data_IF_683940732076
#
_entry.id   IF_683940732076
#
_cell.length_a   1.000
_cell.length_b   1.000
_cell.length_c   1.000
_cell.angle_alpha   90.00
_cell.angle_beta   90.00
_cell.angle_gamma   90.00
#
_symmetry.space_group_name_H-M   'P 1'
#
loop_
_entity.id
_entity.type
_entity.pdbx_description
1 polymer ?
#
# COMPACT_ATOMS: atom_id res chain seq x y z
N UNK A 1 14.60 14.70 -19.79
CA UNK A 1 15.36 13.92 -21.54
C UNK A 1 14.86 13.08 -22.00
N UNK A 2 14.23 12.75 -23.04
CA UNK A 2 13.85 11.59 -23.90
C UNK A 2 14.53 10.29 -23.55
N UNK A 3 14.01 9.00 -23.67
CA UNK A 3 14.99 8.06 -23.43
C UNK A 3 15.63 8.18 -24.80
N UNK A 4 16.90 7.71 -25.34
CA UNK A 4 17.49 7.35 -26.37
C UNK A 4 16.47 5.86 -26.95
N UNK A 5 15.84 6.11 -28.25
CA UNK A 5 15.75 4.83 -28.99
C UNK A 5 16.77 3.92 -29.08
N UNK A 6 16.24 2.63 -29.05
CA UNK A 6 17.17 1.37 -28.84
C UNK A 6 17.76 1.26 -30.72
N UNK A 7 18.77 0.58 -30.82
CA UNK A 7 19.46 0.34 -32.18
C UNK A 7 18.63 -0.51 -33.11
N UNK A 8 18.54 -0.51 -34.14
CA UNK A 8 17.62 -1.58 -34.81
C UNK A 8 17.82 -2.66 -34.42
N UNK A 9 19.12 -3.49 -34.02
CA UNK A 9 19.35 -4.95 -33.80
C UNK A 9 18.48 -5.41 -32.35
N UNK A 10 18.86 -4.28 -31.57
CA UNK A 10 18.61 -4.33 -29.96
C UNK A 10 16.71 -4.36 -30.15
N UNK A 11 16.39 -4.04 -30.90
CA UNK A 11 14.69 -3.56 -31.15
C UNK A 11 14.12 -4.97 -31.10
N UNK A 12 13.19 -6.25 -30.90
CA UNK A 12 12.43 -6.84 -30.74
C UNK A 12 11.47 -6.85 -32.24
N UNK A 13 11.71 -7.46 -33.26
CA UNK A 13 11.23 -7.29 -34.41
C UNK A 13 10.91 -8.93 -35.47
N UNK A 14 11.50 -9.85 -34.88
CA UNK A 14 10.87 -11.46 -35.22
C UNK A 14 9.87 -11.79 -33.66
N UNK A 15 8.81 -12.43 -34.67
CA UNK A 15 7.74 -13.10 -34.64
C UNK A 15 7.88 -14.39 -33.99
N UNK A 16 7.46 -15.27 -33.44
CA UNK A 16 7.42 -16.64 -32.70
C UNK A 16 6.25 -16.98 -32.43
N UNK A 17 5.47 -17.94 -33.59
CA UNK A 17 4.02 -18.05 -33.29
C UNK A 17 3.85 -19.46 -32.77
N UNK A 18 3.53 -20.02 -31.85
CA UNK A 18 3.49 -20.57 -30.06
C UNK A 18 1.25 -20.82 -30.53
N UNK A 19 1.28 -22.41 -31.12
CA UNK A 19 -0.37 -22.65 -30.75
C UNK A 19 -0.50 -23.21 -28.93
N UNK A 20 -1.37 -23.07 -28.52
CA UNK A 20 -1.79 -23.26 -27.21
C UNK A 20 -3.08 -24.04 -26.97
N UNK A 21 -3.43 -24.88 -26.60
CA UNK A 21 -4.83 -25.27 -26.21
C UNK A 21 -5.33 -23.87 -24.80
N UNK A 22 -6.47 -23.84 -24.31
CA UNK A 22 -7.45 -23.18 -24.01
C UNK A 22 -6.87 -23.83 -22.32
N UNK A 23 -6.39 -24.53 -22.06
CA UNK A 23 -5.93 -25.17 -20.88
C UNK A 23 -4.18 -24.55 -20.35
N UNK A 24 -3.88 -24.55 -21.89
CA UNK A 24 -2.17 -23.94 -21.18
C UNK A 24 -2.24 -22.33 -21.60
N UNK A 25 -3.39 -21.76 -22.72
CA UNK A 25 -3.22 -20.40 -22.38
C UNK A 25 -3.59 -19.84 -20.87
N UNK A 26 -4.49 -20.55 -20.18
CA UNK A 26 -5.07 -20.20 -18.96
C UNK A 26 -4.23 -20.26 -17.72
N UNK A 27 -3.00 -21.50 -17.96
CA UNK A 27 -2.26 -21.60 -17.01
C UNK A 27 -0.95 -20.68 -16.71
N UNK A 28 -0.69 -20.28 -18.18
CA UNK A 28 0.42 -19.49 -18.64
C UNK A 28 -0.19 -18.06 -18.12
N UNK A 29 -1.11 -17.25 -18.62
CA UNK A 29 -1.87 -16.28 -17.70
C UNK A 29 -1.84 -16.22 -16.51
N UNK A 30 -2.14 -17.44 -15.59
CA UNK A 30 -2.11 -17.12 -14.15
C UNK A 30 -0.56 -17.64 -13.64
N UNK A 31 0.06 -18.12 -14.39
CA UNK A 31 1.76 -17.47 -14.12
C UNK A 31 2.20 -16.14 -14.45
N UNK A 32 1.53 -16.04 -15.45
CA UNK A 32 2.19 -14.12 -15.81
C UNK A 32 1.33 -13.21 -14.49
N UNK A 33 0.58 -13.82 -14.49
CA UNK A 33 0.00 -12.86 -13.10
C UNK A 33 0.22 -12.71 -11.57
N UNK A 34 1.08 -14.49 -11.12
CA UNK A 34 1.42 -14.17 -10.56
C UNK A 34 3.28 -14.08 -10.05
N UNK A 35 3.63 -13.91 -11.48
CA UNK A 35 5.02 -13.60 -11.65
C UNK A 35 4.51 -12.07 -11.56
N UNK A 36 3.91 -11.28 -11.29
CA UNK A 36 3.20 -9.77 -11.50
C UNK A 36 4.28 -9.25 -12.82
N UNK A 37 3.95 -9.96 -14.03
CA UNK A 37 4.58 -9.59 -15.38
C UNK A 37 3.36 -9.67 -16.51
N UNK A 38 3.58 -8.22 -17.46
CA UNK A 38 2.31 -8.80 -18.61
C UNK A 38 2.75 -9.81 -19.54
N UNK A 39 1.44 -10.41 -20.05
CA UNK A 39 1.53 -11.92 -20.55
C UNK A 39 2.83 -12.33 -21.45
N UNK A 40 2.72 -11.40 -22.06
CA UNK A 40 3.67 -11.31 -23.57
C UNK A 40 5.02 -11.32 -23.05
N UNK A 41 5.24 -10.42 -22.18
CA UNK A 41 6.95 -10.19 -21.26
C UNK A 41 7.12 -11.38 -20.44
N UNK A 42 5.81 -11.96 -19.83
CA UNK A 42 6.08 -13.58 -19.52
C UNK A 42 6.42 -14.72 -20.02
N UNK A 43 5.47 -15.00 -21.53
CA UNK A 43 5.63 -15.65 -22.46
C UNK A 43 6.88 -15.92 -23.17
N UNK A 44 7.67 -14.38 -23.11
CA UNK A 44 9.00 -14.33 -24.00
C UNK A 44 10.17 -14.71 -22.86
N UNK A 45 9.91 -14.60 -21.79
CA UNK A 45 11.17 -14.78 -20.54
C UNK A 45 10.97 -16.55 -20.46
N UNK A 46 9.99 -17.33 -20.69
CA UNK A 46 9.86 -18.60 -20.25
C UNK A 46 10.26 -19.02 -21.87
N UNK A 47 9.57 -18.53 -23.12
CA UNK A 47 10.21 -19.23 -24.10
C UNK A 47 12.07 -18.90 -24.02
N UNK A 48 12.60 -18.03 -23.45
CA UNK A 48 14.19 -17.73 -23.68
C UNK A 48 14.77 -18.81 -22.31
N UNK A 49 13.93 -19.98 -21.85
CA UNK A 49 14.05 -20.59 -20.73
C UNK A 49 14.66 -20.01 -19.30
N UNK A 50 14.36 -18.92 -19.03
CA UNK A 50 14.06 -18.16 -17.73
C UNK A 50 12.39 -18.71 -17.33
N UNK A 51 12.60 -18.80 -15.59
CA UNK A 51 11.37 -18.71 -14.90
C UNK A 51 11.10 -18.17 -13.88
N UNK A 52 10.61 -16.95 -14.41
CA UNK A 52 10.24 -15.78 -13.85
C UNK A 52 9.32 -16.10 -12.90
N UNK A 53 9.88 -16.02 -11.46
CA UNK A 53 9.00 -16.62 -10.21
C UNK A 53 8.17 -15.63 -10.05
N UNK A 54 6.87 -16.55 -9.45
CA UNK A 54 6.14 -15.96 -8.44
C UNK A 54 5.90 -15.19 -7.41
N UNK A 55 5.95 -13.82 -7.37
CA UNK A 55 5.90 -12.99 -6.22
C UNK A 55 5.43 -13.46 -4.94
N UNK A 56 6.39 -13.43 -3.97
CA UNK A 56 6.00 -14.16 -2.74
C UNK A 56 4.68 -13.34 -2.15
N UNK A 57 3.45 -13.88 -1.68
CA UNK A 57 2.69 -13.39 -1.89
C UNK A 57 2.45 -12.52 -0.52
N UNK A 58 2.98 -12.29 0.53
CA UNK A 58 3.64 -11.26 1.02
C UNK A 58 3.83 -9.85 0.90
N UNK A 59 4.36 -10.10 -0.45
CA UNK A 59 5.25 -8.87 -1.28
C UNK A 59 4.15 -8.49 -1.86
N UNK A 60 3.12 -9.28 -2.77
CA UNK A 60 1.81 -8.68 -2.89
C UNK A 60 0.96 -7.87 -1.76
N UNK A 61 1.11 -8.92 -0.81
CA UNK A 61 -0.06 -7.99 -0.35
C UNK A 61 0.22 -6.65 0.39
N UNK A 62 1.66 -6.51 0.89
CA UNK A 62 2.12 -5.56 1.11
C UNK A 62 2.38 -4.42 0.10
N UNK A 63 2.68 -4.45 -1.29
CA UNK A 63 2.14 -3.49 -2.37
C UNK A 63 1.13 -2.92 -1.95
N UNK A 64 -0.14 -3.85 -2.20
CA UNK A 64 -1.44 -3.59 -2.22
C UNK A 64 -1.52 -2.58 -0.88
N UNK A 65 -0.72 -3.00 0.32
CA UNK A 65 -0.73 -2.18 1.98
C UNK A 65 -0.74 -0.27 1.63
N UNK A 66 0.90 -0.41 0.60
CA UNK A 66 1.50 0.71 0.65
C UNK A 66 0.39 1.70 -0.30
N UNK A 67 -0.65 1.15 -1.48
CA UNK A 67 -0.67 1.82 -2.29
C UNK A 67 -1.74 2.40 -1.42
N UNK A 68 -2.63 1.58 -0.52
CA UNK A 68 -3.75 2.34 0.15
C UNK A 68 -3.39 3.40 1.18
N UNK A 69 -2.15 2.79 1.82
CA UNK A 69 -1.94 3.95 3.00
C UNK A 69 -1.41 5.10 1.97
N UNK A 70 -0.54 5.16 0.82
CA UNK A 70 -0.02 6.20 0.09
C UNK A 70 -1.08 7.12 -0.53
N UNK A 71 -2.46 6.34 -0.88
CA UNK A 71 -2.90 7.45 -1.41
C UNK A 71 -4.08 7.63 -0.28
N UNK A 72 -4.66 7.27 0.42
CA UNK A 72 -5.21 7.93 2.05
C UNK A 72 -4.17 9.13 2.29
N UNK A 73 -2.87 9.04 2.74
CA UNK A 73 -1.93 10.03 2.82
C UNK A 73 -1.70 11.38 1.82
N UNK A 74 -2.13 10.74 0.24
CA UNK A 74 -1.88 12.32 -0.44
C UNK A 74 -3.57 12.95 0.05
N UNK A 75 -4.52 12.11 -0.34
CA UNK A 75 -5.50 13.16 0.48
C UNK A 75 -5.97 13.28 1.29
N UNK A 76 -5.36 13.09 2.54
CA UNK A 76 -4.90 13.89 3.32
C UNK A 76 -3.88 15.21 3.56
N UNK A 77 -2.87 14.82 2.73
CA UNK A 77 -1.92 15.79 2.33
C UNK A 77 -3.02 17.86 1.62
N UNK A 78 -3.90 16.69 0.39
CA UNK A 78 -4.64 18.07 -0.20
C UNK A 78 -5.54 18.33 0.73
N UNK A 79 -5.93 17.95 1.51
CA UNK A 79 -6.75 18.48 2.70
C UNK A 79 -6.30 19.41 3.59
N UNK A 80 -4.87 19.04 3.85
CA UNK A 80 -4.09 19.92 4.67
C UNK A 80 -3.64 21.56 3.91
N UNK A 81 -3.34 21.09 2.63
CA UNK A 81 -3.51 22.43 2.01
C UNK A 81 -4.43 23.53 1.36
N UNK A 82 -5.01 22.51 1.34
CA UNK A 82 -6.60 23.58 0.88
C UNK A 82 -7.33 24.44 2.80
N UNK A 83 -6.98 23.37 3.96
CA UNK A 83 -7.74 23.92 4.60
C UNK A 83 -6.64 24.63 6.02
N UNK A 84 -5.45 24.60 5.57
CA UNK A 84 -4.32 24.68 6.41
C UNK A 84 -4.67 24.30 7.96
N UNK A 85 -5.10 23.18 8.02
CA UNK A 85 -5.34 22.39 9.19
C UNK A 85 -4.39 21.28 9.67
N UNK A 86 -3.79 21.63 10.36
CA UNK A 86 -2.53 20.53 10.85
C UNK A 86 -2.70 19.03 11.29
N UNK A 87 -4.31 18.75 11.48
CA UNK A 87 -4.64 17.61 11.74
C UNK A 87 -4.47 16.61 10.41
N UNK A 88 -4.68 17.09 9.24
CA UNK A 88 -4.79 16.41 8.32
C UNK A 88 -2.95 16.37 7.69
N UNK A 89 -2.21 17.09 8.25
CA UNK A 89 -0.55 16.97 7.67
C UNK A 89 -0.77 15.49 8.68
N UNK A 90 -0.85 15.88 9.80
CA UNK A 90 -0.09 14.61 11.23
C UNK A 90 -0.73 13.21 10.44
N UNK A 91 -2.18 13.07 9.98
CA UNK A 91 -2.69 12.05 9.50
C UNK A 91 -1.64 11.42 8.03
N UNK A 92 -1.40 12.34 7.49
CA UNK A 92 -0.52 12.14 6.12
C UNK A 92 0.56 11.68 6.59
N UNK A 93 1.27 12.39 7.27
CA UNK A 93 2.24 11.79 7.65
C UNK A 93 2.61 10.70 8.60
N UNK A 94 1.53 10.05 9.29
CA UNK A 94 1.25 8.95 10.19
C UNK A 94 0.98 7.84 9.22
N UNK A 95 0.02 8.22 8.29
CA UNK A 95 0.06 7.00 7.51
C UNK A 95 0.70 7.16 6.55
N UNK A 96 1.35 7.71 5.44
CA UNK A 96 2.30 7.38 4.37
C UNK A 96 4.04 7.29 5.02
N UNK A 97 4.30 7.35 6.06
CA UNK A 97 5.26 7.61 6.81
C UNK A 97 5.74 6.70 8.10
N UNK A 98 5.02 6.96 8.80
CA UNK A 98 5.32 5.74 10.40
C UNK A 98 4.98 4.57 10.31
N UNK A 99 3.85 4.48 10.36
CA UNK A 99 2.65 3.04 9.98
C UNK A 99 3.44 2.41 8.89
N UNK A 100 4.08 2.61 8.05
CA UNK A 100 5.03 2.60 7.04
C UNK A 100 6.11 1.75 7.58
N UNK A 101 6.74 2.18 7.89
CA UNK A 101 8.24 2.16 8.41
C UNK A 101 7.66 0.87 9.63
N UNK A 102 6.96 1.24 10.34
CA UNK A 102 6.56 -0.13 11.38
C UNK A 102 6.27 -0.87 10.71
N UNK A 103 5.53 -1.42 9.99
CA UNK A 103 4.96 -2.73 8.64
C UNK A 103 5.92 -3.04 8.29
N UNK A 104 6.93 -2.28 7.98
CA UNK A 104 7.79 -3.24 6.93
C UNK A 104 8.91 -4.32 7.14
N UNK A 105 8.89 -5.24 6.73
CA UNK A 105 9.86 -6.33 7.48
C UNK A 105 8.86 -7.23 8.23
N UNK A 106 7.45 -6.84 8.56
CA UNK A 106 6.22 -7.68 9.53
C UNK A 106 5.61 -8.95 8.57
N UNK A 107 6.57 -9.34 7.87
CA UNK A 107 6.49 -10.56 7.21
C UNK A 107 4.72 -11.83 7.90
N UNK A 108 4.94 -11.76 9.31
CA UNK A 108 4.18 -12.01 10.27
C UNK A 108 2.60 -11.92 10.31
N UNK A 109 2.52 -10.47 9.81
CA UNK A 109 1.27 -9.70 9.34
C UNK A 109 0.64 -10.09 8.52
N UNK A 110 1.26 -11.11 7.65
CA UNK A 110 0.49 -10.55 6.22
C UNK A 110 -0.58 -11.06 6.30
N UNK A 111 -1.65 -11.97 6.91
CA UNK A 111 -2.62 -12.33 7.04
C UNK A 111 -3.79 -11.16 7.53
N UNK A 112 -2.94 -10.41 8.75
CA UNK A 112 -3.81 -9.39 9.17
C UNK A 112 -3.92 -8.50 8.17
N UNK A 113 -2.54 -8.11 7.65
CA UNK A 113 -2.91 -6.72 6.39
C UNK A 113 -3.76 -6.99 5.38
N UNK A 114 -3.39 -8.44 4.80
CA UNK A 114 -4.37 -8.75 3.78
C UNK A 114 -6.34 -8.46 3.91
N UNK A 115 -6.48 -8.91 5.60
CA UNK A 115 -7.78 -8.81 6.07
C UNK A 115 -8.17 -7.17 6.42
N UNK A 116 -6.93 -6.27 6.40
CA UNK A 116 -6.98 -4.79 6.36
C UNK A 116 -7.00 -4.13 5.17
N UNK A 117 -6.72 -4.55 4.00
CA UNK A 117 -6.73 -4.10 2.46
C UNK A 117 -8.40 -3.12 2.67
N UNK A 118 -9.29 -4.34 2.70
CA UNK A 118 -10.43 -3.71 2.19
C UNK A 118 -11.56 -2.40 2.94
N UNK A 119 -11.44 -2.90 4.18
CA UNK A 119 -11.48 -1.98 5.54
C UNK A 119 -10.44 -0.52 5.38
N UNK A 120 -9.55 -0.14 4.76
CA UNK A 120 -8.96 0.66 4.72
C UNK A 120 -9.17 1.59 3.29
N UNK A 121 -9.10 0.75 2.13
CA UNK A 121 -9.92 1.16 1.02
C UNK A 121 -11.22 2.30 1.02
N UNK A 122 -12.10 1.14 1.68
CA UNK A 122 -13.34 1.74 2.09
C UNK A 122 -13.32 3.16 2.66
N UNK A 123 -12.78 3.32 3.94
CA UNK A 123 -12.11 4.19 4.74
C UNK A 123 -11.01 5.16 3.55
N UNK A 124 -10.66 5.06 3.18
CA UNK A 124 -9.93 5.92 1.83
C UNK A 124 -10.71 6.66 1.00
N UNK A 125 -11.70 6.05 0.87
CA UNK A 125 -13.13 6.77 -0.26
C UNK A 125 -13.39 7.69 0.19
N UNK A 126 -13.96 7.55 2.02
CA UNK A 126 -14.54 8.50 2.50
C UNK A 126 -13.81 9.78 2.79
N UNK A 127 -12.22 9.84 3.25
CA UNK A 127 -11.00 10.96 3.23
C UNK A 127 -11.01 11.32 1.35
N UNK A 128 -10.86 10.87 0.69
CA UNK A 128 -11.14 11.22 -0.91
C UNK A 128 -12.42 12.02 -1.20
N UNK A 129 -13.29 12.04 -0.78
CA UNK A 129 -14.44 13.04 -1.00
C UNK A 129 -14.04 13.72 -0.40
N UNK A 130 -13.77 14.18 1.10
CA UNK A 130 -13.47 15.35 1.61
C UNK A 130 -12.84 15.95 0.73
N UNK A 131 -11.43 15.45 -0.03
CA UNK A 131 -10.22 16.01 -0.49
C UNK A 131 -10.77 16.60 -1.26
N UNK A 132 -11.74 16.38 -2.47
CA UNK A 132 -12.66 16.43 -3.28
C UNK A 132 -13.58 17.85 -3.26
N UNK A 133 -14.14 17.92 -2.50
CA UNK A 133 -15.46 18.93 -1.83
C UNK A 133 -14.14 20.11 -1.34
N UNK A 134 -13.14 19.80 -0.29
CA UNK A 134 -12.47 20.72 -0.20
C UNK A 134 -11.83 21.73 -1.10
N UNK A 135 -11.22 20.94 -2.53
CA UNK A 135 -10.38 21.15 -3.84
C UNK A 135 -11.57 21.75 -4.69
N UNK A 136 -12.98 21.72 -4.66
CA UNK A 136 -13.89 21.98 -4.98
C UNK A 136 -14.68 23.48 -4.69
N UNK A 137 -14.06 23.66 -3.63
CA UNK A 137 -13.91 25.27 -2.69
C UNK A 137 -15.73 24.88 -1.90
N UNK A 138 -15.91 24.01 -1.49
CA UNK A 138 -17.10 23.71 -0.79
C UNK A 138 -16.61 23.39 0.54
N UNK A 139 -17.83 23.60 1.64
CA UNK A 139 -17.10 23.68 2.86
C UNK A 139 -17.25 21.81 3.40
N UNK A 140 -16.21 21.20 4.12
CA UNK A 140 -16.57 20.39 4.44
C UNK A 140 -17.30 19.75 5.95
N UNK A 141 -18.32 19.50 6.15
CA UNK A 141 -19.51 19.56 7.16
C UNK A 141 -18.68 18.86 8.50
N UNK A 142 -18.41 19.12 9.52
CA UNK A 142 -17.54 18.58 10.48
C UNK A 142 -18.06 17.15 10.77
N UNK A 143 -19.61 17.01 10.67
CA UNK A 143 -19.91 15.53 10.86
C UNK A 143 -19.37 14.46 9.87
N UNK A 144 -19.40 14.75 8.46
CA UNK A 144 -18.35 14.16 7.08
C UNK A 144 -16.72 13.74 7.50
N UNK A 145 -16.45 14.70 8.35
CA UNK A 145 -15.06 15.03 8.47
C UNK A 145 -14.90 13.82 9.60
N UNK A 146 -15.78 14.18 10.91
CA UNK A 146 -15.60 12.77 12.05
C UNK A 146 -15.79 11.49 11.38
N UNK A 147 -16.43 11.51 10.30
CA UNK A 147 -16.66 9.97 9.85
C UNK A 147 -16.00 9.46 9.39
N UNK A 148 -15.24 10.56 8.54
CA UNK A 148 -14.00 9.95 7.59
C UNK A 148 -12.80 9.47 8.70
N UNK A 149 -12.67 10.48 9.65
CA UNK A 149 -11.73 9.89 10.85
C UNK A 149 -11.18 8.60 11.55
N UNK A 150 -13.23 8.72 11.85
CA UNK A 150 -13.25 7.39 12.67
C UNK A 150 -13.20 6.03 12.08
N UNK A 151 -13.54 6.19 10.80
CA UNK A 151 -13.26 5.12 9.11
C UNK A 151 -12.22 4.70 8.98
N UNK A 152 -11.04 6.09 9.13
CA UNK A 152 -9.65 5.48 8.79
C UNK A 152 -8.48 4.96 10.12
N UNK A 153 -9.42 5.46 11.40
CA UNK A 153 -8.82 5.20 12.42
C UNK A 153 -9.19 3.50 12.56
N UNK A 154 -10.68 2.95 12.54
CA UNK A 154 -11.11 2.07 12.97
C UNK A 154 -10.06 0.70 11.78
N UNK A 155 -10.05 1.51 10.45
CA UNK A 155 -9.69 0.71 9.56
C UNK A 155 -7.73 0.49 10.35
N UNK A 156 -7.36 0.79 10.49
CA UNK A 156 -5.59 1.09 10.95
C UNK A 156 -5.47 0.92 12.69
N UNK A 157 -6.44 0.72 12.97
CA UNK A 157 -6.06 0.09 14.40
C UNK A 157 -5.51 -0.82 14.80
N UNK A 158 -6.42 -1.59 13.90
CA UNK A 158 -5.40 -3.54 14.22
C UNK A 158 -4.16 -3.55 13.60
N UNK A 159 -3.40 -2.83 12.16
CA UNK A 159 -2.44 -2.86 11.88
C UNK A 159 -1.49 -2.04 12.91
N UNK A 160 -1.97 -0.63 13.16
CA UNK A 160 -1.26 -0.21 14.45
C UNK A 160 -0.94 -0.83 15.82
N UNK A 161 -1.70 -1.53 16.37
CA UNK A 161 -1.73 -2.46 17.25
C UNK A 161 -0.42 -3.19 17.03
N UNK A 162 -0.67 -3.97 15.95
CA UNK A 162 0.49 -5.32 15.69
C UNK A 162 1.46 -4.78 15.40
N UNK A 163 1.72 -3.40 14.75
CA UNK A 163 2.81 -3.06 14.45
C UNK A 163 3.73 -2.66 15.63
N UNK A 164 3.25 -2.25 16.76
CA UNK A 164 4.00 -2.10 18.18
C UNK A 164 3.83 -3.51 19.34
N UNK A 165 3.50 -4.62 18.54
CA UNK A 165 3.26 -5.80 19.49
C UNK A 165 5.06 -5.98 19.10
N UNK A 166 5.38 -7.26 20.04
CA UNK A 166 7.00 -7.78 20.10
C UNK A 166 6.66 -9.06 19.12
N UNK A 167 7.46 -9.16 18.03
CA UNK A 167 7.38 -9.83 17.55
C UNK A 167 7.82 -11.47 18.12
N UNK A 168 7.75 -12.66 17.72
CA UNK A 168 7.81 -13.86 18.19
C UNK A 168 9.24 -13.77 18.28
N UNK A 169 9.82 -13.29 17.52
CA UNK A 169 11.55 -14.03 17.44
C UNK A 169 12.36 -12.67 18.61
N UNK A 170 11.27 -11.64 19.01
CA UNK A 170 11.86 -10.89 20.48
C UNK A 170 11.52 -11.34 21.79
N UNK A 171 10.55 -12.48 22.01
CA UNK A 171 10.26 -12.67 22.88
C UNK A 171 10.72 -13.81 23.75
N UNK A 172 12.05 -14.12 22.49
CA UNK A 172 13.65 -15.15 23.29
C UNK A 172 14.45 -14.26 23.54
N UNK A 173 14.65 -13.13 23.38
CA UNK A 173 15.68 -12.31 23.97
C UNK A 173 15.21 -11.48 24.76
N UNK A 174 16.09 -12.21 25.94
CA UNK A 174 15.41 -11.83 27.37
C UNK A 174 15.53 -10.19 28.03
N UNK A 175 14.90 -9.98 28.33
CA UNK A 175 14.95 -8.58 29.16
C UNK A 175 16.31 -7.95 29.47
N UNK A 176 16.83 -6.54 29.21
CA UNK A 176 16.09 -5.64 30.00
C UNK A 176 16.52 -4.33 29.43
N UNK A 177 16.16 -2.99 29.75
CA UNK A 177 15.31 -2.39 31.17
C UNK A 177 14.90 -1.40 30.53
N UNK A 178 13.69 -0.82 31.32
CA UNK A 178 13.18 0.71 31.17
C UNK A 178 14.14 1.41 31.36
N UNK A 179 13.56 2.75 30.42
CA UNK A 179 13.24 3.84 30.24
C UNK A 179 13.92 4.40 29.33
N UNK A 180 12.47 6.16 28.71
CA UNK A 180 12.65 6.66 27.57
C UNK A 180 11.41 6.75 27.05
N UNK A 181 10.06 7.14 27.26
CA UNK A 181 9.15 7.50 26.56
C UNK A 181 9.35 8.07 25.23
N UNK A 182 9.44 7.51 24.31
CA UNK A 182 9.22 7.92 23.04
C UNK A 182 7.80 8.90 22.95
N UNK A 183 7.81 9.74 21.79
CA UNK A 183 6.83 9.72 21.37
C UNK A 183 5.32 9.07 21.08
N UNK A 184 4.11 9.21 21.86
CA UNK A 184 3.07 8.26 22.01
C UNK A 184 2.98 8.09 20.21
N UNK A 185 3.04 7.43 19.47
CA UNK A 185 2.80 6.98 18.18
C UNK A 185 1.43 6.66 17.53
N UNK A 186 -0.26 6.88 18.51
CA UNK A 186 -0.93 6.52 18.50
C UNK A 186 -1.26 7.35 16.93
N UNK A 187 -2.71 6.80 16.30
CA UNK A 187 -2.82 7.57 15.55
C UNK A 187 -4.06 9.20 15.66
N UNK A 188 -3.23 10.26 14.60
CA UNK A 188 -3.48 11.47 15.32
C UNK A 188 -5.09 11.40 15.74
N UNK A 189 -5.01 12.57 17.24
CA UNK A 189 -6.69 12.41 17.82
C UNK A 189 -7.12 13.41 16.51
N UNK A 190 -8.80 13.42 17.12
CA UNK A 190 -9.54 14.52 16.31
C UNK A 190 -9.31 15.92 16.75
N UNK A 191 -8.58 16.07 18.03
CA UNK A 191 -8.14 17.52 18.78
C UNK A 191 -6.98 18.29 18.00
N UNK A 192 -7.51 19.25 17.85
CA UNK A 192 -7.32 20.74 18.11
C UNK A 192 -7.85 21.48 17.31
N UNK A 193 -8.22 22.71 17.89
CA UNK A 193 -8.82 23.97 17.43
C UNK A 193 -8.21 24.55 16.06
#
# INVERSE_FOLDING_TARGET
MARPRKSPAEQRRHVVNIRLTDAELAQLKTHAAAAGMPFGRYARETVLGKRPRARPAQLIIFQKLLYELQSAATNFQQLADVTGEEVYARWARYTGGQLVEQLLGRNDLAELIEAQIEPLNMAGHTVNRLAHMANSGHDVPSELRGEAFEAMRAALEPLHEASVAPTAANKDAGTPPKEGAGPSHEPPSRGGR
#
